data_IF_338172891409
#
_entry.id   IF_338172891409
#
_cell.length_a   1.000
_cell.length_b   1.000
_cell.length_c   1.000
_cell.angle_alpha   90.00
_cell.angle_beta   90.00
_cell.angle_gamma   90.00
#
_symmetry.space_group_name_H-M   'P 1'
#
loop_
_entity.id
_entity.type
_entity.pdbx_description
1 polymer ?
#
# COMPACT_ATOMS: atom_id res chain seq x y z
N UNK A 1 22.77 -3.86 2.78
CA UNK A 1 21.85 -2.59 3.01
C UNK A 1 22.17 -1.21 2.15
N UNK A 2 23.96 -0.75 2.23
CA UNK A 2 23.67 0.49 1.19
C UNK A 2 23.83 0.26 -0.14
N UNK A 3 24.62 -1.02 -0.32
CA UNK A 3 24.36 -1.39 -1.93
C UNK A 3 22.91 -1.59 -2.54
N UNK A 4 21.61 -2.23 -1.66
CA UNK A 4 20.66 -2.52 -1.90
C UNK A 4 19.80 -1.51 -2.19
N UNK A 5 20.08 -0.39 -1.31
CA UNK A 5 19.62 1.09 -1.22
C UNK A 5 19.54 1.90 -2.57
N UNK A 6 20.93 1.45 -3.22
CA UNK A 6 21.33 2.39 -4.50
C UNK A 6 20.47 2.07 -5.42
N UNK A 7 19.66 0.53 -5.55
CA UNK A 7 19.10 0.11 -6.79
C UNK A 7 17.64 0.62 -6.54
N UNK A 8 17.32 0.72 -5.39
CA UNK A 8 15.45 0.63 -5.25
C UNK A 8 15.44 2.42 -5.24
N UNK A 9 16.25 3.52 -4.68
CA UNK A 9 16.35 4.96 -4.42
C UNK A 9 15.37 5.41 -5.99
N UNK A 10 15.42 4.85 -7.20
CA UNK A 10 14.99 5.68 -8.32
C UNK A 10 13.12 5.36 -8.48
N UNK A 11 13.26 3.69 -8.48
CA UNK A 11 11.60 3.42 -7.66
C UNK A 11 11.32 3.82 -6.61
N UNK A 12 11.50 4.28 -5.42
CA UNK A 12 11.33 5.08 -4.53
C UNK A 12 10.53 6.47 -5.03
N UNK A 13 11.85 7.30 -5.54
CA UNK A 13 11.64 8.81 -5.92
C UNK A 13 10.33 8.41 -7.07
N UNK A 14 10.21 7.35 -7.81
CA UNK A 14 9.23 7.52 -9.23
C UNK A 14 7.84 7.08 -8.52
N UNK A 15 7.64 6.44 -7.57
CA UNK A 15 6.52 5.97 -6.97
C UNK A 15 6.14 7.14 -6.19
N UNK A 16 6.66 7.79 -5.11
CA UNK A 16 6.50 9.03 -4.70
C UNK A 16 6.00 10.48 -5.43
N UNK A 17 6.95 10.73 -6.67
CA UNK A 17 6.54 11.40 -7.81
C UNK A 17 5.37 11.17 -8.42
N UNK A 18 5.15 9.75 -8.85
CA UNK A 18 3.87 9.74 -9.10
C UNK A 18 2.50 9.71 -7.78
N UNK A 19 2.72 8.84 -6.78
CA UNK A 19 1.59 9.77 -5.56
C UNK A 19 0.92 11.31 -5.75
N UNK A 20 2.32 11.67 -5.58
CA UNK A 20 2.40 13.44 -5.67
C UNK A 20 1.69 14.22 -6.63
N UNK A 21 1.95 13.61 -8.19
CA UNK A 21 1.17 13.94 -9.57
C UNK A 21 -0.18 13.81 -9.20
N UNK A 22 -0.99 12.27 -9.02
CA UNK A 22 -2.05 12.07 -8.95
C UNK A 22 -2.54 12.72 -7.63
N UNK A 23 -1.84 13.50 -6.28
CA UNK A 23 -3.02 14.26 -5.83
C UNK A 23 -3.14 15.58 -6.24
N UNK A 24 -1.96 16.25 -7.23
CA UNK A 24 -2.23 17.48 -8.00
C UNK A 24 -3.42 17.27 -8.47
N UNK A 25 -3.45 16.63 -9.56
CA UNK A 25 -4.16 16.56 -10.16
C UNK A 25 -5.30 16.28 -10.04
N UNK A 26 -5.83 15.87 -8.32
CA UNK A 26 -6.80 16.02 -7.68
C UNK A 26 -7.15 17.22 -7.53
N UNK A 27 -6.26 18.17 -6.89
CA UNK A 27 -6.37 19.32 -6.90
C UNK A 27 -7.08 20.20 -7.71
N UNK A 28 -6.19 20.15 -9.23
CA UNK A 28 -6.64 20.78 -10.25
C UNK A 28 -8.15 20.81 -10.93
N UNK A 29 -8.62 19.69 -10.69
CA UNK A 29 -9.93 18.80 -10.86
C UNK A 29 -10.79 19.62 -10.04
N UNK A 30 -10.66 19.73 -8.72
CA UNK A 30 -11.45 20.03 -7.74
C UNK A 30 -11.23 21.25 -7.63
N UNK A 31 -10.34 22.32 -8.22
CA UNK A 31 -10.21 23.29 -8.20
C UNK A 31 -11.08 24.13 -9.42
N UNK A 32 -11.33 23.26 -10.24
CA UNK A 32 -11.31 23.78 -11.53
C UNK A 32 -12.94 23.66 -11.19
N UNK A 33 -13.34 22.18 -10.93
CA UNK A 33 -15.36 22.00 -10.50
C UNK A 33 -15.58 23.24 -9.82
N UNK A 34 -14.61 23.85 -8.72
CA UNK A 34 -15.15 25.23 -8.42
C UNK A 34 -15.28 26.64 -8.31
N UNK A 35 -14.46 26.46 -9.59
CA UNK A 35 -14.54 28.03 -10.37
C UNK A 35 -15.53 27.86 -11.66
N UNK A 36 -16.14 26.32 -11.80
CA UNK A 36 -17.38 26.48 -13.20
C UNK A 36 -18.45 26.13 -12.09
N UNK A 37 -18.60 26.20 -11.01
CA UNK A 37 -20.07 26.10 -9.90
C UNK A 37 -19.52 26.93 -8.77
N UNK A 38 -20.76 27.29 -8.67
CA UNK A 38 -20.78 27.96 -7.21
C UNK A 38 -20.43 27.36 -6.06
N UNK A 39 -19.88 27.26 -5.39
CA UNK A 39 -18.98 26.59 -4.33
C UNK A 39 -20.20 25.84 -3.08
N UNK A 40 -21.17 26.69 -2.86
CA UNK A 40 -22.32 25.65 -2.10
C UNK A 40 -23.19 24.32 -2.89
N UNK A 41 -23.36 24.43 -4.38
CA UNK A 41 -23.98 23.92 -4.91
C UNK A 41 -22.80 22.73 -5.51
N UNK A 42 -21.25 22.92 -4.92
CA UNK A 42 -20.39 21.64 -5.34
C UNK A 42 -20.19 20.83 -4.36
N UNK A 43 -20.15 21.24 -2.80
CA UNK A 43 -20.31 20.65 -2.00
C UNK A 43 -21.96 20.06 -1.43
N UNK A 44 -22.62 21.00 -1.84
CA UNK A 44 -24.20 19.97 -1.59
C UNK A 44 -24.45 18.65 -2.74
N UNK A 45 -23.35 18.96 -3.77
CA UNK A 45 -23.79 17.15 -4.89
C UNK A 45 -23.00 16.68 -4.28
N UNK A 46 -21.86 16.76 -3.66
CA UNK A 46 -20.84 16.03 -3.06
C UNK A 46 -21.20 15.01 -1.97
N UNK A 47 -22.29 15.97 -1.10
CA UNK A 47 -22.83 14.96 -0.13
C UNK A 47 -24.38 14.30 -0.32
N UNK A 48 -24.69 15.17 -1.84
CA UNK A 48 -25.80 14.16 -2.04
C UNK A 48 -25.93 12.89 -2.41
N UNK A 49 -24.46 12.76 -3.54
CA UNK A 49 -24.03 11.97 -4.47
C UNK A 49 -22.79 10.69 -3.74
N UNK A 50 -22.41 11.28 -2.68
CA UNK A 50 -21.04 10.82 -2.09
C UNK A 50 -19.93 10.75 -2.31
N UNK A 51 -19.78 11.70 -3.27
CA UNK A 51 -18.96 11.58 -4.59
C UNK A 51 -17.36 11.70 -3.87
N UNK A 52 -16.67 10.46 -4.08
CA UNK A 52 -15.37 10.05 -3.27
C UNK A 52 -14.15 10.93 -4.10
N UNK A 53 -14.45 11.99 -4.53
CA UNK A 53 -13.13 12.86 -5.47
C UNK A 53 -11.52 12.53 -5.29
N UNK A 54 -11.69 11.88 -4.37
CA UNK A 54 -9.71 11.44 -3.96
C UNK A 54 -9.98 9.48 -3.93
N UNK A 55 -10.63 9.53 -5.03
CA UNK A 55 -11.14 7.90 -5.34
C UNK A 55 -9.83 7.52 -6.37
N UNK A 56 -9.06 8.30 -7.04
CA UNK A 56 -7.78 8.04 -7.50
C UNK A 56 -6.05 7.63 -6.72
N UNK A 57 -6.67 8.02 -5.98
CA UNK A 57 -5.34 7.89 -4.50
C UNK A 57 -5.63 6.13 -4.27
N UNK A 58 -6.50 5.55 -4.23
CA UNK A 58 -7.22 4.53 -4.02
C UNK A 58 -5.89 3.24 -4.49
N UNK A 59 -6.23 3.70 -6.07
CA UNK A 59 -5.71 2.91 -7.04
C UNK A 59 -3.91 2.77 -6.83
N UNK A 60 -3.47 4.38 -7.08
CA UNK A 60 -1.90 4.57 -7.03
C UNK A 60 -1.50 4.15 -5.53
N UNK A 61 -1.92 4.36 -4.82
CA UNK A 61 -1.27 3.34 -2.92
C UNK A 61 -1.52 2.45 -3.49
N UNK A 62 -1.90 0.75 -3.94
CA UNK A 62 -2.22 -0.06 -4.39
C UNK A 62 -1.13 -0.62 -5.16
N UNK A 63 -0.84 0.50 -6.06
CA UNK A 63 0.08 -0.10 -7.04
C UNK A 63 1.30 0.50 -6.67
N UNK A 64 1.70 1.08 -5.82
CA UNK A 64 2.57 1.68 -5.02
C UNK A 64 3.54 0.70 -3.79
N UNK A 65 2.73 -0.35 -3.12
CA UNK A 65 2.60 -1.40 -2.61
C UNK A 65 3.06 -2.36 -3.44
N UNK A 66 2.31 -2.61 -4.41
CA UNK A 66 3.00 -3.99 -5.33
C UNK A 66 4.28 -3.68 -6.16
N UNK A 67 4.15 -2.42 -6.84
CA UNK A 67 5.77 -2.14 -7.53
C UNK A 67 6.94 -1.90 -6.51
N UNK A 68 6.74 -1.43 -5.41
CA UNK A 68 7.69 -1.50 -4.12
C UNK A 68 8.30 -3.06 -4.05
N UNK A 69 7.15 -4.28 -3.47
CA UNK A 69 7.36 -5.42 -3.34
C UNK A 69 7.89 -5.97 -4.87
N UNK A 70 7.46 -5.78 -5.59
CA UNK A 70 8.35 -6.51 -6.96
C UNK A 70 9.54 -6.06 -7.14
N UNK A 71 9.53 -5.13 -7.13
CA UNK A 71 11.14 -4.40 -7.53
C UNK A 71 12.23 -4.62 -5.94
N UNK A 72 11.79 -4.84 -4.90
CA UNK A 72 12.82 -5.11 -3.48
C UNK A 72 12.96 -6.25 -4.04
N UNK A 73 11.93 -7.58 -4.29
CA UNK A 73 12.55 -9.03 -4.08
C UNK A 73 12.73 -9.68 -5.48
N UNK A 74 12.04 -9.24 -6.34
CA UNK A 74 12.93 -9.73 -7.73
C UNK A 74 14.24 -9.64 -7.88
N UNK A 75 14.79 -8.71 -7.83
CA UNK A 75 16.36 -8.73 -8.29
C UNK A 75 17.65 -10.10 -7.43
N UNK A 76 16.83 -10.17 -6.33
CA UNK A 76 16.91 -11.35 -5.16
C UNK A 76 16.80 -12.91 -5.45
N UNK A 77 15.74 -12.80 -5.88
CA UNK A 77 15.12 -14.26 -6.36
C UNK A 77 16.13 -14.45 -8.01
N UNK A 78 15.99 -13.60 -8.81
CA UNK A 78 16.91 -13.62 -10.25
C UNK A 78 18.59 -13.27 -10.27
N UNK A 79 18.68 -13.27 -9.21
CA UNK A 79 20.15 -13.43 -8.72
C UNK A 79 20.60 -15.05 -8.21
N UNK A 80 19.76 -15.45 -7.99
CA UNK A 80 19.74 -16.91 -6.93
C UNK A 80 20.68 -16.46 -5.56
N UNK A 81 20.50 -15.32 -5.35
CA UNK A 81 21.52 -15.16 -4.06
C UNK A 81 20.66 -15.60 -2.60
N UNK A 82 19.28 -15.62 -2.91
CA UNK A 82 18.68 -16.97 -1.54
C UNK A 82 19.51 -17.96 -1.62
N UNK A 83 20.04 -18.88 -3.05
CA UNK A 83 20.24 -20.21 -3.04
C UNK A 83 21.85 -20.65 -2.55
N UNK A 84 22.42 -19.69 -2.19
CA UNK A 84 23.99 -19.41 -1.99
C UNK A 84 23.87 -18.81 -0.64
N UNK A 85 23.12 -17.62 -0.01
CA UNK A 85 23.01 -17.49 1.37
C UNK A 85 21.94 -18.83 2.34
N UNK A 86 21.44 -19.65 1.81
CA UNK A 86 21.00 -20.74 2.31
C UNK A 86 21.95 -22.39 3.04
N UNK A 87 23.25 -21.42 2.91
CA UNK A 87 24.53 -22.37 4.18
C UNK A 87 24.24 -21.59 5.00
N UNK A 88 23.91 -20.75 5.67
CA UNK A 88 24.30 -20.40 6.82
C UNK A 88 22.85 -19.84 7.51
N UNK A 89 22.07 -20.82 8.54
CA UNK A 89 21.04 -21.06 8.71
C UNK A 89 20.24 -19.58 9.98
N UNK A 90 21.05 -18.82 10.22
CA UNK A 90 20.57 -17.70 11.43
C UNK A 90 20.48 -16.38 10.91
N UNK A 91 21.27 -16.05 10.33
CA UNK A 91 21.26 -14.78 9.66
C UNK A 91 20.46 -14.35 8.71
N UNK A 92 19.45 -15.21 8.17
CA UNK A 92 18.94 -14.92 7.22
C UNK A 92 17.39 -14.50 7.15
N UNK A 93 16.39 -15.34 8.52
CA UNK A 93 15.59 -14.56 8.54
C UNK A 93 15.64 -13.28 9.36
N UNK A 94 16.37 -12.54 9.92
CA UNK A 94 17.29 -11.46 10.09
C UNK A 94 17.12 -10.25 9.13
N UNK A 95 18.19 -10.73 8.00
CA UNK A 95 18.10 -10.04 6.41
C UNK A 95 16.92 -9.94 6.23
N UNK A 96 15.96 -10.62 5.88
CA UNK A 96 14.52 -10.66 5.24
C UNK A 96 13.89 -9.74 6.31
N UNK A 97 13.45 -10.15 7.41
CA UNK A 97 12.92 -8.98 8.15
C UNK A 97 13.53 -7.50 8.20
N UNK A 98 14.86 -7.41 8.14
CA UNK A 98 15.59 -5.89 7.79
C UNK A 98 15.00 -5.33 6.92
N UNK A 99 15.25 -6.24 5.37
CA UNK A 99 14.38 -5.86 3.94
C UNK A 99 13.12 -5.26 4.76
N UNK A 100 12.27 -6.10 4.82
CA UNK A 100 10.71 -5.83 5.08
C UNK A 100 10.37 -4.68 5.48
N UNK A 101 11.06 -4.63 6.97
CA UNK A 101 10.97 -3.00 7.62
C UNK A 101 11.59 -2.19 6.81
N UNK A 102 12.51 -1.68 5.88
CA UNK A 102 13.24 -0.72 5.68
C UNK A 102 11.87 -0.63 4.58
N UNK A 103 11.22 -1.75 3.73
CA UNK A 103 9.82 -1.48 2.09
C UNK A 103 8.97 -1.06 3.30
N UNK A 104 8.61 -1.25 4.32
CA UNK A 104 7.44 -1.04 5.40
C UNK A 104 7.80 0.60 5.57
N UNK A 105 8.68 1.04 6.03
CA UNK A 105 9.44 1.86 6.58
C UNK A 105 8.85 3.32 5.13
N UNK A 106 9.61 3.01 3.99
CA UNK A 106 9.31 3.64 3.24
C UNK A 106 8.27 3.89 2.70
N UNK A 107 7.35 2.92 3.02
CA UNK A 107 5.93 3.35 2.49
C UNK A 107 5.04 4.09 3.23
N UNK A 108 5.51 3.96 4.61
CA UNK A 108 4.79 4.96 5.40
C UNK A 108 5.55 6.29 5.11
N UNK A 109 6.47 6.51 4.71
CA UNK A 109 7.02 8.08 4.60
C UNK A 109 6.00 8.46 3.43
N UNK A 110 6.16 7.77 2.18
CA UNK A 110 5.10 7.83 1.25
C UNK A 110 3.54 8.30 1.79
N UNK A 111 2.98 7.42 2.40
CA UNK A 111 1.52 7.53 2.82
C UNK A 111 1.57 8.71 3.71
N UNK A 112 2.82 9.23 4.56
CA UNK A 112 2.80 10.25 5.83
C UNK A 112 2.27 11.66 4.48
N UNK A 113 3.15 11.69 3.52
CA UNK A 113 3.26 12.83 2.64
C UNK A 113 1.85 13.02 1.46
N UNK A 114 1.51 11.46 1.21
CA UNK A 114 0.35 11.79 0.39
C UNK A 114 -1.12 11.90 1.50
N UNK A 115 -1.30 11.64 2.76
CA UNK A 115 -2.22 11.79 3.49
C UNK A 115 -1.91 13.62 4.17
N UNK A 116 -0.30 14.25 4.12
CA UNK A 116 -0.66 15.75 4.40
C UNK A 116 -0.52 16.54 3.25
N UNK A 117 -0.59 15.73 2.07
CA UNK A 117 -0.68 16.43 0.91
C UNK A 117 -2.57 16.90 0.69
N UNK A 118 -3.11 15.86 0.88
CA UNK A 118 -3.98 15.73 0.96
C UNK A 118 -5.34 16.20 1.87
N UNK A 119 -4.56 16.20 3.21
CA UNK A 119 -5.58 17.15 4.15
C UNK A 119 -5.05 18.57 3.23
N UNK A 120 -3.78 19.32 2.84
CA UNK A 120 -3.92 20.68 2.17
C UNK A 120 -5.10 20.62 1.70
N UNK A 121 -5.28 19.72 0.41
CA UNK A 121 -6.05 20.03 -0.91
C UNK A 121 -7.91 19.87 0.07
N UNK A 122 -8.13 18.81 1.01
CA UNK A 122 -9.27 18.87 1.87
C UNK A 122 -9.43 20.45 2.49
N UNK A 123 -8.81 20.69 3.34
CA UNK A 123 -8.88 21.65 4.15
C UNK A 123 -8.67 23.40 3.74
N UNK A 124 -8.24 23.31 2.38
CA UNK A 124 -8.13 24.56 1.63
C UNK A 124 -9.42 24.68 0.36
N UNK A 125 -10.06 23.45 0.15
CA UNK A 125 -11.33 23.57 -0.63
C UNK A 125 -12.80 23.44 -0.22
N UNK A 126 -12.48 22.62 1.13
CA UNK A 126 -14.04 21.68 1.59
C UNK A 126 -13.85 21.91 3.00
N UNK A 127 -15.21 21.90 3.30
CA UNK A 127 -15.78 21.79 4.98
C UNK A 127 -14.66 21.02 5.61
N UNK A 128 -14.74 21.05 6.94
CA UNK A 128 -14.32 19.69 8.07
C UNK A 128 -14.38 18.57 7.76
N UNK A 129 -16.07 18.89 7.97
CA UNK A 129 -16.45 17.54 7.74
C UNK A 129 -16.04 15.87 6.40
N UNK A 130 -15.73 16.52 5.45
CA UNK A 130 -14.99 15.96 4.24
C UNK A 130 -13.33 15.72 4.85
N UNK A 131 -12.85 16.27 5.49
CA UNK A 131 -12.18 15.99 5.86
C UNK A 131 -11.47 14.41 6.94
N UNK A 132 -12.73 14.01 8.11
CA UNK A 132 -12.92 13.21 8.47
C UNK A 132 -13.00 12.59 7.85
N UNK A 133 -13.69 11.99 6.65
CA UNK A 133 -14.84 11.33 6.12
C UNK A 133 -13.02 10.44 5.41
N UNK A 134 -12.64 11.48 4.54
CA UNK A 134 -11.64 11.52 3.85
C UNK A 134 -10.36 10.46 5.28
N UNK A 135 -10.13 11.19 6.12
CA UNK A 135 -8.89 10.15 6.75
C UNK A 135 -9.63 8.97 6.60
N UNK A 136 -11.17 8.61 7.82
CA UNK A 136 -11.35 7.20 7.94
C UNK A 136 -11.15 6.29 6.47
N UNK A 137 -12.16 6.72 5.16
CA UNK A 137 -11.85 6.16 3.92
C UNK A 137 -10.46 5.84 3.39
N UNK A 138 -9.39 6.72 3.63
CA UNK A 138 -8.32 6.78 2.89
C UNK A 138 -7.09 5.57 3.82
N UNK A 139 -7.26 5.58 5.13
CA UNK A 139 -6.62 4.85 5.73
C UNK A 139 -6.24 3.27 5.75
N UNK A 140 -7.84 2.54 5.20
CA UNK A 140 -7.47 0.83 4.87
C UNK A 140 -6.76 0.61 3.93
N UNK A 141 -7.26 2.02 2.66
CA UNK A 141 -5.91 1.92 2.02
C UNK A 141 -5.01 2.12 1.94
N UNK A 142 -4.17 2.29 2.55
CA UNK A 142 -2.55 2.48 3.14
C UNK A 142 -2.67 1.14 3.33
N UNK A 143 -3.22 1.00 4.44
CA UNK A 143 -2.95 -0.11 5.15
C UNK A 143 -3.14 -1.44 4.49
N UNK A 144 -4.14 -1.56 3.53
CA UNK A 144 -4.60 -2.15 2.00
C UNK A 144 -3.12 -2.72 1.10
N UNK A 145 -2.30 -1.33 1.17
CA UNK A 145 -0.80 -1.50 -0.05
C UNK A 145 0.43 -1.86 0.99
N UNK A 146 0.37 -1.57 2.58
CA UNK A 146 1.30 -2.45 3.42
C UNK A 146 1.02 -3.81 3.27
N UNK A 147 -0.33 -4.30 3.18
CA UNK A 147 -0.78 -6.04 3.42
C UNK A 147 -0.48 -6.49 2.00
N UNK A 148 -0.63 -5.64 0.87
CA UNK A 148 -0.43 -6.13 -0.35
C UNK A 148 1.15 -6.57 -0.92
N UNK A 149 2.11 -5.42 0.16
CA UNK A 149 3.42 -5.17 -0.09
C UNK A 149 3.93 -6.61 0.68
N UNK A 150 3.47 -6.63 1.70
CA UNK A 150 4.18 -8.09 2.60
C UNK A 150 3.53 -9.41 1.95
N UNK A 151 2.34 -9.35 0.94
CA UNK A 151 1.87 -10.26 0.27
C UNK A 151 3.06 -10.69 -1.20
N UNK A 152 3.57 -10.05 -1.92
CA UNK A 152 4.66 -9.83 -2.63
C UNK A 152 5.54 -10.47 -2.28
N UNK A 153 5.59 -10.35 -0.88
CA UNK A 153 7.06 -10.76 -0.26
C UNK A 153 6.88 -12.11 -0.20
N UNK A 154 5.71 -12.87 0.51
CA UNK A 154 5.32 -14.05 0.36
C UNK A 154 5.68 -15.23 -0.88
N UNK A 155 4.68 -14.42 -1.96
CA UNK A 155 4.27 -14.85 -3.71
C UNK A 155 5.76 -15.19 -3.73
N UNK A 156 6.76 -14.15 -3.73
CA UNK A 156 7.90 -14.52 -4.22
C UNK A 156 9.05 -15.40 -3.50
N UNK A 157 8.87 -14.97 -2.13
CA UNK A 157 9.76 -16.25 -1.16
C UNK A 157 9.64 -17.72 -1.45
N UNK A 158 8.14 -17.58 -1.57
CA UNK A 158 7.81 -19.23 -1.55
C UNK A 158 8.33 -20.09 -2.65
N UNK A 159 8.54 -21.37 -2.40
CA UNK A 159 9.42 -22.36 -3.45
C UNK A 159 8.30 -22.57 -4.00
N UNK A 160 7.36 -23.37 -3.33
CA UNK A 160 6.78 -24.29 -4.18
C UNK A 160 5.58 -23.62 -4.80
N UNK A 161 5.50 -24.03 -6.41
CA UNK A 161 4.35 -23.01 -7.06
C UNK A 161 3.34 -23.22 -6.89
N UNK A 162 2.69 -24.41 -6.22
CA UNK A 162 1.11 -24.71 -5.98
C UNK A 162 0.64 -24.08 -4.85
N UNK A 163 1.97 -24.31 -3.58
CA UNK A 163 1.47 -22.83 -2.42
C UNK A 163 1.52 -20.90 -2.75
N UNK A 164 2.17 -21.03 -4.42
CA UNK A 164 2.63 -19.67 -4.95
C UNK A 164 1.36 -19.26 -5.31
N UNK A 165 0.92 -20.29 -5.74
CA UNK A 165 -0.90 -19.66 -6.73
C UNK A 165 -1.76 -20.14 -5.33
N UNK A 166 -1.78 -20.43 -4.96
CA UNK A 166 -2.60 -20.59 -3.87
C UNK A 166 -2.87 -19.47 -3.06
N UNK A 167 -1.52 -19.06 -2.36
CA UNK A 167 -1.39 -17.78 -1.91
C UNK A 167 -1.32 -16.38 -2.53
N UNK A 168 -1.51 -16.41 -4.20
CA UNK A 168 -2.02 -15.37 -5.07
C UNK A 168 -3.53 -15.00 -4.83
N UNK A 169 -3.95 -16.60 -4.89
CA UNK A 169 -5.87 -16.38 -4.89
C UNK A 169 -6.19 -15.35 -2.97
N UNK A 170 -5.71 -16.30 -2.23
CA UNK A 170 -5.33 -15.46 -0.64
C UNK A 170 -5.49 -13.73 -1.03
N UNK A 171 -3.84 -13.93 -1.02
CA UNK A 171 -3.38 -12.12 -1.61
C UNK A 171 -4.75 -11.51 -2.50
N UNK A 172 -5.20 -12.23 -3.35
CA UNK A 172 -6.42 -11.10 -3.80
C UNK A 172 -7.89 -11.13 -3.19
N UNK A 173 -8.02 -12.11 -2.49
CA UNK A 173 -8.99 -12.03 -1.66
C UNK A 173 -9.12 -11.02 -0.46
N UNK A 174 -7.73 -11.57 0.06
CA UNK A 174 -7.40 -10.19 1.20
C UNK A 174 -7.32 -9.30 1.15
N UNK A 175 -6.89 -8.59 -0.07
CA UNK A 175 -6.56 -7.10 -0.41
C UNK A 175 -7.99 -6.63 -0.75
N UNK A 176 -8.55 -7.44 -1.67
CA UNK A 176 -9.79 -6.85 -2.17
C UNK A 176 -10.68 -6.11 -0.77
N UNK A 177 -10.35 -6.95 0.31
CA UNK A 177 -11.51 -6.19 1.08
C UNK A 177 -11.12 -4.91 1.91
N UNK A 178 -9.68 -4.64 1.48
CA UNK A 178 -9.46 -3.25 1.91
C UNK A 178 -9.85 -1.99 1.31
N UNK A 179 -10.08 -2.60 -0.33
CA UNK A 179 -10.59 -1.85 -1.48
C UNK A 179 -12.04 -2.23 -1.39
N UNK A 180 -13.03 -2.89 -0.97
CA UNK A 180 -14.45 -3.17 -0.84
C UNK A 180 -15.39 -1.62 -0.98
N UNK A 181 -15.01 -1.02 -0.18
CA UNK A 181 -15.61 0.15 0.85
C UNK A 181 -16.09 1.57 -0.89
N UNK A 182 -17.09 1.75 -0.88
CA UNK A 182 -17.59 2.77 -1.73
C UNK A 182 -18.09 3.81 -0.80
N UNK A 183 -18.05 5.02 -0.69
CA UNK A 183 -18.66 5.88 -0.22
C UNK A 183 -18.22 6.74 0.61
N UNK A 184 -18.43 7.79 1.48
CA UNK A 184 -17.91 8.16 2.81
C UNK A 184 -18.31 7.67 3.86
N UNK A 185 -16.80 7.41 4.40
CA UNK A 185 -16.42 7.30 6.05
C UNK A 185 -17.37 5.65 5.90
N UNK A 186 -17.02 4.82 4.74
CA UNK A 186 -17.33 3.64 4.45
C UNK A 186 -16.97 2.27 5.56
N UNK A 187 -15.59 2.98 6.23
CA UNK A 187 -15.08 2.01 7.25
C UNK A 187 -15.08 2.27 8.29
N UNK A 188 -15.38 3.50 8.91
CA UNK A 188 -15.40 4.42 10.23
C UNK A 188 -15.69 3.23 11.44
N UNK A 189 -16.67 2.29 11.32
CA UNK A 189 -16.72 0.98 12.53
C UNK A 189 -16.15 0.05 12.07
N UNK A 190 -15.09 -0.03 11.13
CA UNK A 190 -14.65 -1.28 11.05
C UNK A 190 -12.88 -1.18 10.55
N UNK A 191 -12.38 -0.04 10.54
CA UNK A 191 -11.06 0.75 10.48
C UNK A 191 -10.31 -0.90 11.75
N UNK A 192 -10.44 -1.12 12.94
CA UNK A 192 -9.73 -1.69 14.05
C UNK A 192 -9.80 -3.35 13.59
N UNK A 193 -10.66 -3.69 12.73
CA UNK A 193 -10.76 -5.21 11.89
C UNK A 193 -9.71 -5.26 11.06
N UNK A 194 -9.53 -3.93 10.19
CA UNK A 194 -8.46 -3.69 8.99
C UNK A 194 -6.89 -4.02 9.64
N UNK A 195 -7.09 -3.02 10.39
CA UNK A 195 -5.75 -2.96 11.44
C UNK A 195 -5.27 -4.42 12.18
N UNK A 196 -6.44 -5.42 12.15
CA UNK A 196 -5.83 -6.84 13.09
C UNK A 196 -5.57 -7.73 11.90
N UNK A 197 -6.25 -7.52 10.78
CA UNK A 197 -5.93 -8.02 9.70
C UNK A 197 -4.31 -7.83 8.82
N UNK A 198 -4.51 -6.45 8.63
CA UNK A 198 -3.22 -6.71 8.55
C UNK A 198 -1.82 -6.72 9.54
N UNK A 199 -2.23 -6.97 10.84
CA UNK A 199 -0.64 -7.43 11.25
C UNK A 199 -0.90 -9.22 11.75
N UNK A 200 -2.04 -9.92 11.84
CA UNK A 200 -2.32 -10.89 11.29
C UNK A 200 -1.91 -11.74 9.61
N UNK A 201 -2.04 -10.68 8.90
CA UNK A 201 -0.98 -10.75 7.32
C UNK A 201 0.83 -10.82 8.07
N UNK A 202 0.85 -9.81 8.45
CA UNK A 202 2.57 -9.70 8.96
C UNK A 202 3.12 -10.79 9.09
N UNK A 203 2.37 -11.62 9.87
CA UNK A 203 2.48 -12.41 11.09
C UNK A 203 2.99 -13.98 10.31
N UNK A 204 2.02 -14.25 8.76
CA UNK A 204 2.40 -14.93 7.84
C UNK A 204 3.43 -15.30 7.13
N UNK A 205 4.31 -13.91 7.24
CA UNK A 205 5.66 -13.75 6.66
C UNK A 205 6.71 -14.60 7.15
N UNK A 206 6.89 -14.74 8.42
CA UNK A 206 7.34 -15.64 9.25
C UNK A 206 7.28 -17.09 9.11
N UNK A 207 5.91 -17.48 8.81
CA UNK A 207 5.32 -18.73 8.40
C UNK A 207 6.00 -19.24 7.17
N UNK A 208 6.01 -18.06 6.04
CA UNK A 208 6.58 -18.58 4.76
C UNK A 208 7.95 -18.23 5.27
N UNK A 209 8.77 -17.70 5.76
CA UNK A 209 10.31 -17.79 5.70
C UNK A 209 10.58 -18.95 6.56
N UNK A 210 9.53 -19.56 7.29
CA UNK A 210 10.12 -20.95 7.96
C UNK A 210 10.11 -22.24 6.75
N UNK A 211 8.68 -22.13 6.25
CA UNK A 211 8.86 -23.57 5.28
C UNK A 211 10.06 -23.46 4.48
N UNK A 212 10.17 -22.35 3.87
CA UNK A 212 11.19 -22.23 2.85
C UNK A 212 12.36 -23.11 3.41
N UNK A 213 12.78 -22.95 4.98
CA UNK A 213 14.31 -23.26 5.13
C UNK A 213 13.80 -24.63 4.84
N UNK A 214 12.76 -25.44 5.60
CA UNK A 214 12.60 -26.63 5.71
C UNK A 214 12.69 -27.58 4.50
N UNK A 215 12.79 -26.44 3.14
CA UNK A 215 13.03 -27.42 2.02
C UNK A 215 11.32 -28.10 1.37
N UNK A 216 10.61 -28.28 2.17
CA UNK A 216 8.97 -28.94 2.46
C UNK A 216 7.98 -27.96 0.60
N UNK A 217 9.10 -28.72 -0.07
CA UNK A 217 8.21 -28.46 -1.54
C UNK A 217 6.93 -29.45 -1.50
#
# INVERSE_FOLDING_TARGET
>A
MYKEWLKIKWIVVGLALINVLVILNIYLDLSNTFKELAANSVVGQFQAYEIVFYYDIKNIILVTGLLLGVFQFFPEISQSRLKLTFHLPVKENKLMLQMTSVGVFILLLIFIIDAFLLSIVCIKLLPKEFFDSMLMTTLPWYVGSIVTYCWVIIIFVEPNWTKRIISIFLALGIISLFYAGSGFSAYSNSIFYFILLAVFCSAIIFLSAYNFKRGIC
#
